data_IF_719092703540
#
_entry.id   IF_719092703540
#
_cell.length_a   1.000
_cell.length_b   1.000
_cell.length_c   1.000
_cell.angle_alpha   90.00
_cell.angle_beta   90.00
_cell.angle_gamma   90.00
#
_symmetry.space_group_name_H-M   'P 1'
#
loop_
_entity.id
_entity.type
_entity.pdbx_description
1 polymer ?
#
# COMPACT_ATOMS: atom_id res chain seq x y z
N UNK A 1 21.39 2.21 -7.92
CA UNK A 1 19.42 1.86 -7.39
C UNK A 1 19.70 0.71 -8.83
N UNK A 2 19.78 1.11 -9.63
CA UNK A 2 19.41 0.40 -10.90
C UNK A 2 20.06 -1.29 -10.99
N UNK A 3 21.50 -1.08 -10.10
CA UNK A 3 22.08 -2.68 -10.35
C UNK A 3 21.19 -3.30 -8.88
N UNK A 4 20.66 -3.18 -8.07
CA UNK A 4 19.64 -3.89 -7.76
C UNK A 4 18.47 -4.59 -8.47
N UNK A 5 18.40 -3.96 -9.73
CA UNK A 5 16.66 -4.12 -10.69
C UNK A 5 17.74 -5.44 -11.56
N UNK A 6 18.57 -4.85 -12.28
CA UNK A 6 19.73 -5.70 -13.30
C UNK A 6 20.29 -7.00 -12.82
N UNK A 7 20.54 -7.10 -11.57
CA UNK A 7 21.14 -8.53 -10.73
C UNK A 7 20.48 -9.34 -9.74
N UNK A 8 20.72 -10.54 -10.90
CA UNK A 8 19.29 -11.42 -10.48
C UNK A 8 19.67 -11.92 -9.31
N UNK A 9 20.98 -11.68 -8.60
CA UNK A 9 21.51 -12.36 -7.41
C UNK A 9 21.05 -10.48 -5.77
N UNK A 10 20.97 -9.79 -6.72
CA UNK A 10 20.74 -8.78 -5.62
C UNK A 10 19.52 -8.61 -4.72
N UNK A 11 19.46 -8.26 -3.60
CA UNK A 11 18.90 -8.44 -2.49
C UNK A 11 17.78 -7.33 -2.76
N UNK A 12 16.89 -7.21 -2.53
CA UNK A 12 15.65 -6.22 -2.54
C UNK A 12 15.89 -4.89 -1.79
N UNK A 13 16.04 -3.88 -2.39
CA UNK A 13 16.40 -2.57 -2.04
C UNK A 13 15.65 -2.34 -0.60
N UNK A 14 14.45 -2.60 -0.87
CA UNK A 14 13.30 -2.31 0.39
C UNK A 14 13.75 -2.59 1.49
N UNK A 15 14.93 -3.68 1.77
CA UNK A 15 15.28 -4.27 2.55
C UNK A 15 16.50 -3.00 3.68
N UNK A 16 17.31 -2.55 2.41
CA UNK A 16 17.97 -1.33 3.34
C UNK A 16 17.22 -0.39 3.52
N UNK A 17 16.43 0.27 2.49
CA UNK A 17 15.64 1.43 2.81
C UNK A 17 14.78 1.93 3.75
N UNK A 18 13.79 0.52 3.96
CA UNK A 18 13.17 0.42 5.15
C UNK A 18 13.66 -0.48 6.29
N UNK A 19 14.55 -0.37 6.45
CA UNK A 19 15.25 -1.42 7.88
C UNK A 19 15.52 -0.07 8.76
N UNK A 20 15.69 -0.37 10.25
CA UNK A 20 16.27 0.29 11.30
C UNK A 20 17.62 0.03 11.33
N UNK A 21 18.29 0.80 11.65
CA UNK A 21 20.55 0.60 12.14
C UNK A 21 20.14 1.36 13.17
N UNK A 22 20.39 1.07 14.33
CA UNK A 22 20.45 1.05 16.03
C UNK A 22 18.56 1.70 15.73
N UNK A 23 18.82 3.29 16.57
CA UNK A 23 17.27 3.66 16.48
C UNK A 23 17.02 4.43 15.66
N UNK A 24 17.59 4.44 14.40
CA UNK A 24 17.12 5.35 13.18
C UNK A 24 16.86 4.62 12.44
N UNK A 25 15.66 4.75 11.71
CA UNK A 25 14.91 4.77 10.42
C UNK A 25 15.93 4.88 9.16
N UNK A 26 16.00 4.38 8.32
CA UNK A 26 16.67 4.27 6.82
C UNK A 26 15.53 5.12 6.06
N UNK A 27 15.82 5.89 5.74
CA UNK A 27 14.92 7.17 4.56
C UNK A 27 15.26 6.79 3.61
N UNK A 28 16.43 6.74 2.95
CA UNK A 28 17.42 6.87 1.93
C UNK A 28 18.35 5.49 1.58
N UNK A 29 18.63 5.14 0.48
CA UNK A 29 20.20 4.52 0.50
C UNK A 29 21.56 5.16 0.96
N UNK A 30 21.24 6.34 0.36
CA UNK A 30 22.28 7.45 0.65
C UNK A 30 22.22 7.36 2.01
N UNK A 31 21.67 7.69 2.84
CA UNK A 31 21.59 7.26 4.49
C UNK A 31 22.30 5.94 4.78
N UNK A 32 21.86 5.06 4.27
CA UNK A 32 21.95 3.28 4.49
C UNK A 32 23.75 3.43 4.38
N UNK A 33 24.08 3.76 3.14
CA UNK A 33 25.84 3.87 2.99
C UNK A 33 26.21 4.87 4.10
N UNK A 34 25.33 5.79 4.36
CA UNK A 34 26.14 6.53 5.37
C UNK A 34 26.50 5.92 6.84
N UNK A 35 25.04 5.05 7.08
CA UNK A 35 25.00 5.20 8.51
C UNK A 35 25.90 3.74 9.15
N UNK A 36 26.60 2.99 7.73
CA UNK A 36 27.20 1.50 7.88
C UNK A 36 28.66 2.07 7.20
N UNK A 37 29.14 3.22 7.48
CA UNK A 37 29.91 3.57 7.38
C UNK A 37 30.70 3.94 5.62
N UNK A 38 30.07 3.97 4.80
CA UNK A 38 30.93 3.50 3.74
C UNK A 38 31.60 5.13 3.36
N UNK A 39 32.80 4.94 3.02
CA UNK A 39 33.54 6.23 3.02
C UNK A 39 33.91 6.89 1.64
N UNK A 40 33.44 6.31 0.72
CA UNK A 40 33.23 7.18 -1.16
C UNK A 40 31.97 7.48 -1.50
N UNK A 41 31.19 8.76 -0.10
CA UNK A 41 29.99 8.64 -0.66
C UNK A 41 30.18 10.37 -1.35
N UNK A 42 28.87 10.65 -2.57
CA UNK A 42 28.95 12.18 -2.78
C UNK A 42 29.10 13.01 -1.57
N UNK A 43 28.95 14.18 -1.17
CA UNK A 43 29.06 15.39 -0.19
C UNK A 43 27.11 15.65 -0.64
N UNK A 44 26.49 15.69 -0.05
CA UNK A 44 24.84 16.20 -0.15
C UNK A 44 24.81 17.50 1.00
N UNK A 45 24.41 18.46 0.60
CA UNK A 45 23.88 19.31 1.74
C UNK A 45 22.74 18.87 2.75
N UNK A 46 22.62 19.54 3.43
CA UNK A 46 21.09 18.61 4.46
C UNK A 46 19.94 18.57 3.73
N UNK A 47 19.60 19.83 2.80
CA UNK A 47 18.20 20.30 2.26
C UNK A 47 18.51 19.10 0.59
N UNK A 48 19.67 18.75 -0.27
CA UNK A 48 19.63 17.77 -0.66
C UNK A 48 19.12 16.53 -0.67
N UNK A 49 20.11 16.22 0.86
CA UNK A 49 19.75 14.79 1.81
C UNK A 49 18.17 14.46 1.74
N UNK A 50 17.43 16.06 2.00
CA UNK A 50 15.94 15.91 3.01
C UNK A 50 15.23 15.38 1.40
N UNK A 51 15.43 16.43 0.31
CA UNK A 51 14.56 15.97 -0.84
C UNK A 51 15.35 14.42 -1.49
N UNK A 52 16.16 14.16 -1.24
CA UNK A 52 16.40 12.95 -1.49
C UNK A 52 15.49 11.27 -0.23
N UNK A 53 15.37 11.92 -0.04
CA UNK A 53 15.01 11.03 1.56
C UNK A 53 13.00 11.14 1.35
N UNK A 54 12.76 12.58 1.06
CA UNK A 54 11.66 12.28 0.65
C UNK A 54 10.79 11.95 -0.68
N UNK A 55 12.11 12.02 -1.71
CA UNK A 55 11.58 10.63 -3.28
C UNK A 55 11.50 10.05 -2.99
N UNK A 56 12.59 9.37 -2.31
CA UNK A 56 13.20 7.66 -2.07
C UNK A 56 11.86 7.19 -1.34
N UNK A 57 11.50 8.07 -0.20
CA UNK A 57 10.39 7.45 0.70
C UNK A 57 8.70 6.95 0.06
N UNK A 58 8.88 7.41 -1.26
CA UNK A 58 7.71 7.16 -2.16
C UNK A 58 7.84 5.57 -2.74
N UNK A 59 8.97 5.06 -2.62
CA UNK A 59 9.10 3.26 -3.40
C UNK A 59 8.52 2.52 -2.02
N UNK A 60 8.03 1.49 -2.16
CA UNK A 60 7.77 1.33 -4.06
C UNK A 60 6.48 2.10 -4.39
N UNK A 61 6.08 1.97 -5.52
CA UNK A 61 5.26 2.90 -6.66
C UNK A 61 4.51 1.83 -6.90
N UNK A 62 3.00 2.32 -7.00
CA UNK A 62 2.13 1.16 -7.20
C UNK A 62 1.17 2.11 -8.42
N UNK A 63 2.00 3.19 -8.57
CA UNK A 63 1.97 4.39 -9.90
C UNK A 63 2.69 5.16 -9.72
N UNK A 64 3.02 5.09 -11.91
CA UNK A 64 4.13 5.89 -11.93
C UNK A 64 4.14 7.79 -11.84
N UNK A 65 2.84 8.10 -12.02
CA UNK A 65 2.55 9.63 -11.91
C UNK A 65 3.83 10.28 -11.35
N UNK A 66 4.20 10.39 -9.73
CA UNK A 66 5.12 10.88 -9.32
C UNK A 66 6.30 10.69 -9.72
N UNK A 67 6.35 9.43 -9.94
CA UNK A 67 8.00 9.38 -10.31
C UNK A 67 7.97 10.12 -12.02
N UNK A 68 6.98 9.94 -13.05
CA UNK A 68 6.90 10.76 -14.40
C UNK A 68 7.13 12.16 -13.89
N UNK A 69 6.31 13.18 -13.09
CA UNK A 69 6.72 14.09 -12.78
C UNK A 69 8.22 14.87 -12.50
N UNK A 70 8.48 13.47 -11.68
CA UNK A 70 10.11 14.13 -11.30
C UNK A 70 10.87 13.81 -12.55
N UNK A 71 10.56 12.79 -12.78
CA UNK A 71 11.69 12.92 -14.07
C UNK A 71 11.86 13.93 -15.18
N UNK A 72 10.10 14.28 -15.60
CA UNK A 72 10.25 15.86 -16.60
C UNK A 72 11.39 16.52 -15.44
N UNK A 73 11.34 17.10 -14.12
CA UNK A 73 11.81 18.28 -13.81
C UNK A 73 13.19 17.74 -13.31
N UNK A 74 13.80 16.64 -13.79
CA UNK A 74 15.24 16.47 -13.79
C UNK A 74 15.57 17.23 -14.87
N UNK A 75 15.42 17.73 -15.81
CA UNK A 75 15.68 18.21 -17.08
C UNK A 75 14.60 19.52 -17.44
N UNK A 76 13.47 19.86 -16.42
CA UNK A 76 12.01 20.81 -16.79
C UNK A 76 12.64 21.86 -15.57
N UNK A 77 12.18 23.30 -15.34
CA UNK A 77 11.89 23.58 -14.10
C UNK A 77 10.81 23.64 -13.62
N UNK A 78 9.78 23.52 -14.54
CA UNK A 78 8.71 23.29 -14.41
C UNK A 78 7.39 22.16 -15.08
N UNK A 79 6.90 21.80 -14.43
CA UNK A 79 5.85 20.81 -14.72
C UNK A 79 4.68 21.36 -15.93
N UNK A 80 4.81 20.31 -16.97
CA UNK A 80 3.39 20.61 -17.69
C UNK A 80 2.82 19.18 -18.17
N UNK A 81 1.82 19.28 -17.40
CA UNK A 81 0.98 18.57 -17.56
C UNK A 81 0.17 18.03 -18.44
N UNK A 82 0.42 18.32 -19.49
CA UNK A 82 0.48 17.39 -20.65
C UNK A 82 1.21 17.03 -21.90
N UNK A 83 2.99 17.33 -21.08
CA UNK A 83 3.33 16.12 -21.95
C UNK A 83 3.87 15.21 -20.73
N UNK A 84 3.05 14.42 -19.58
CA UNK A 84 3.27 13.71 -18.42
C UNK A 84 2.49 12.63 -18.82
N UNK A 85 0.87 13.07 -19.17
CA UNK A 85 -0.33 12.38 -19.32
C UNK A 85 -0.39 11.12 -20.55
N UNK A 86 -0.75 10.31 -20.74
CA UNK A 86 -0.60 8.72 -21.95
C UNK A 86 0.69 8.35 -21.62
N UNK A 87 1.36 8.31 -21.01
CA UNK A 87 2.73 7.18 -20.95
C UNK A 87 2.02 5.75 -21.08
N UNK A 88 1.37 5.87 -20.01
CA UNK A 88 -0.13 4.07 -20.24
C UNK A 88 -1.37 4.54 -20.04
N UNK A 89 -1.91 3.69 -20.28
CA UNK A 89 -3.60 3.58 -19.64
C UNK A 89 -3.99 4.35 -18.44
N UNK A 90 -3.04 3.96 -17.10
CA UNK A 90 -3.35 4.85 -15.99
C UNK A 90 -2.70 5.91 -15.89
N UNK A 91 -1.86 6.60 -16.71
CA UNK A 91 -1.34 8.02 -16.13
C UNK A 91 -2.36 9.16 -17.33
N UNK A 92 -3.28 9.72 -16.50
CA UNK A 92 -4.39 10.86 -17.29
C UNK A 92 -4.62 11.97 -16.44
N UNK A 93 -4.80 12.86 -17.08
CA UNK A 93 -5.37 14.10 -16.22
C UNK A 93 -5.62 14.19 -15.03
N UNK A 94 -6.35 13.51 -14.01
CA UNK A 94 -6.94 13.50 -12.59
C UNK A 94 -5.95 12.58 -12.14
N UNK A 95 -4.83 11.79 -12.61
CA UNK A 95 -4.08 10.68 -11.91
C UNK A 95 -2.85 11.77 -11.49
N UNK A 96 -2.54 12.65 -12.80
CA UNK A 96 -1.55 13.52 -12.40
C UNK A 96 -1.62 14.97 -11.78
N UNK A 97 -2.81 15.19 -11.94
CA UNK A 97 -2.89 16.40 -10.66
C UNK A 97 -2.96 16.13 -9.31
N UNK A 98 -4.00 14.85 -8.73
CA UNK A 98 -3.19 13.90 -7.94
C UNK A 98 -1.78 13.67 -7.38
N UNK A 99 -1.25 13.61 -8.17
CA UNK A 99 -0.07 13.34 -8.18
C UNK A 99 0.80 14.86 -7.65
N UNK A 100 0.96 15.76 -8.21
CA UNK A 100 1.34 16.89 -8.01
C UNK A 100 0.66 17.36 -6.44
N UNK A 101 -0.37 17.65 -6.21
CA UNK A 101 -0.87 18.10 -4.87
C UNK A 101 -0.46 16.86 -3.63
N UNK A 102 -0.21 15.62 -3.97
CA UNK A 102 0.49 14.49 -3.18
C UNK A 102 2.04 15.03 -3.11
N UNK A 103 2.91 15.09 -4.16
CA UNK A 103 4.46 15.72 -4.18
C UNK A 103 4.56 17.25 -3.69
N UNK A 104 3.30 18.24 -3.63
CA UNK A 104 3.21 19.35 -2.97
C UNK A 104 3.04 19.32 -1.52
N UNK A 105 2.29 18.53 -1.07
CA UNK A 105 2.10 18.25 -0.03
C UNK A 105 3.11 17.65 1.09
N UNK A 106 3.61 16.80 0.33
CA UNK A 106 5.01 16.31 0.62
C UNK A 106 6.50 16.69 1.15
N UNK A 107 5.80 18.09 0.37
CA UNK A 107 7.26 19.37 0.25
C UNK A 107 8.14 18.78 -0.97
N UNK A 108 7.83 18.16 -1.61
CA UNK A 108 9.23 17.41 -2.72
C UNK A 108 8.90 18.92 -3.41
N UNK A 109 7.57 19.72 -4.09
CA UNK A 109 7.22 20.41 -4.59
C UNK A 109 7.09 21.92 -4.32
N UNK A 110 6.98 22.98 -5.03
CA UNK A 110 6.98 24.15 -4.71
C UNK A 110 6.22 24.66 -5.63
N UNK A 111 5.04 25.50 -6.26
CA UNK A 111 4.33 25.86 -7.28
C UNK A 111 4.73 25.33 -8.64
N UNK A 112 4.98 24.37 -8.78
CA UNK A 112 4.71 23.45 -9.78
C UNK A 112 6.51 22.85 -10.29
N UNK A 113 7.52 23.29 -9.15
CA UNK A 113 8.91 23.44 -9.39
C UNK A 113 9.45 22.40 -7.91
N UNK A 114 10.67 21.48 -8.59
CA UNK A 114 11.05 21.06 -7.23
C UNK A 114 11.28 22.19 -5.86
N UNK A 115 11.01 21.67 -4.35
CA UNK A 115 11.47 22.87 -3.94
C UNK A 115 12.45 23.22 -3.50
N UNK A 116 13.08 22.66 -3.85
CA UNK A 116 15.04 22.91 -3.80
C UNK A 116 15.45 23.62 -5.25
N UNK A 117 15.74 25.04 -5.17
CA UNK A 117 15.75 25.68 -6.50
C UNK A 117 17.19 24.72 -7.30
N UNK A 118 18.32 24.26 -6.51
CA UNK A 118 19.64 23.77 -7.43
C UNK A 118 19.95 22.38 -7.17
N UNK A 119 19.10 21.29 -8.02
CA UNK A 119 19.84 20.00 -7.52
C UNK A 119 20.58 19.38 -8.27
N UNK A 120 21.72 20.55 -8.79
CA UNK A 120 22.86 19.63 -9.80
C UNK A 120 23.66 18.65 -9.21
N UNK A 121 23.82 18.83 -8.11
CA UNK A 121 25.02 18.05 -6.97
C UNK A 121 24.13 16.15 -7.02
N UNK A 122 22.62 16.39 -6.62
CA UNK A 122 21.87 15.24 -6.77
C UNK A 122 21.12 14.83 -7.82
N UNK A 123 21.56 15.73 -9.37
CA UNK A 123 20.44 15.13 -10.36
C UNK A 123 20.79 13.30 -10.75
N UNK A 124 22.28 13.13 -10.52
CA UNK A 124 22.27 11.81 -11.19
C UNK A 124 22.24 10.74 -9.91
N UNK A 125 22.00 11.45 -8.80
CA UNK A 125 21.49 10.04 -7.96
C UNK A 125 19.76 10.17 -7.98
N UNK A 126 19.31 11.27 -8.28
CA UNK A 126 17.73 10.86 -8.49
C UNK A 126 17.65 10.53 -9.71
N UNK A 127 17.86 10.67 -10.55
CA UNK A 127 18.24 10.35 -12.25
C UNK A 127 17.70 8.34 -11.94
N UNK A 128 18.78 8.03 -11.16
CA UNK A 128 19.31 6.26 -10.80
C UNK A 128 17.88 6.06 -10.18
N UNK A 129 17.77 6.75 -9.10
CA UNK A 129 16.41 6.30 -7.94
C UNK A 129 14.99 6.07 -8.99
N UNK A 130 15.29 7.69 -10.18
CA UNK A 130 13.87 7.36 -10.73
C UNK A 130 13.63 6.58 -12.15
N UNK A 131 14.81 6.40 -12.58
CA UNK A 131 14.45 5.27 -13.29
C UNK A 131 14.48 3.78 -12.19
N UNK A 132 14.95 3.44 -11.62
CA UNK A 132 14.88 2.40 -10.54
C UNK A 132 13.53 2.32 -10.42
N UNK A 133 12.70 3.23 -9.95
CA UNK A 133 11.19 3.51 -9.56
C UNK A 133 10.12 2.91 -10.53
N UNK A 134 10.17 3.14 -11.88
CA UNK A 134 10.23 3.48 -12.92
C UNK A 134 9.88 2.40 -14.00
N UNK A 135 11.17 1.48 -14.09
CA UNK A 135 11.52 0.30 -14.82
C UNK A 135 10.88 -0.64 -12.88
N UNK A 136 11.06 -0.65 -12.27
CA UNK A 136 10.65 -1.51 -11.19
C UNK A 136 8.95 -1.86 -11.23
N UNK A 137 8.43 -0.18 -11.45
CA UNK A 137 6.77 -0.34 -11.47
C UNK A 137 6.32 -1.27 -13.07
N UNK A 138 7.20 -0.86 -14.01
CA UNK A 138 6.92 -1.23 -15.63
C UNK A 138 7.02 -3.11 -15.66
N UNK A 139 7.80 -3.51 -14.73
CA UNK A 139 7.97 -5.20 -14.41
C UNK A 139 6.78 -5.07 -13.50
N UNK A 140 6.43 -4.78 -12.44
CA UNK A 140 5.13 -5.32 -11.95
C UNK A 140 3.90 -4.75 -12.53
N UNK A 141 3.81 -4.11 -13.24
CA UNK A 141 2.32 -3.63 -13.53
C UNK A 141 2.81 -3.46 -14.79
N UNK A 142 3.48 -3.06 -15.72
CA UNK A 142 3.16 -2.84 -17.30
C UNK A 142 1.85 -2.14 -17.79
N UNK A 143 1.63 -3.15 -18.71
CA UNK A 143 0.45 -2.88 -19.35
C UNK A 143 -0.89 -2.95 -18.73
N UNK A 144 -0.86 -3.53 -17.48
CA UNK A 144 -2.11 -3.53 -16.72
C UNK A 144 -2.95 -2.40 -16.35
N UNK A 145 -4.45 -2.98 -16.47
CA UNK A 145 -5.48 -1.49 -16.64
C UNK A 145 -6.31 -1.69 -15.06
N UNK A 146 -6.35 -1.07 -15.24
CA UNK A 146 -7.70 -0.50 -13.42
C UNK A 146 -6.84 -0.08 -12.20
N UNK A 147 -7.46 0.13 -11.32
CA UNK A 147 -6.68 0.62 -9.97
C UNK A 147 -6.12 -0.49 -9.25
N UNK A 148 -6.09 -1.71 -9.07
CA UNK A 148 -5.45 -2.66 -8.25
C UNK A 148 -5.01 -3.83 -9.46
N UNK A 149 -3.83 -4.80 -8.88
CA UNK A 149 -3.39 -5.69 -10.14
C UNK A 149 -4.07 -6.86 -8.89
N UNK A 150 -4.82 -7.99 -9.50
CA UNK A 150 -4.73 -9.38 -8.65
C UNK A 150 -3.62 -9.62 -8.50
N UNK A 151 -3.37 -9.95 -6.79
CA UNK A 151 -2.55 -10.95 -6.07
C UNK A 151 -1.17 -9.57 -6.39
N UNK A 152 -0.77 -8.34 -6.33
CA UNK A 152 -0.01 -7.97 -5.84
C UNK A 152 -0.17 -7.20 -4.71
N UNK A 153 0.67 -6.24 -4.34
CA UNK A 153 0.77 -5.94 -2.93
C UNK A 153 0.96 -4.55 -2.83
N UNK A 154 0.02 -4.01 -1.82
CA UNK A 154 -0.29 -2.67 -1.41
C UNK A 154 -0.13 -2.28 0.26
N UNK A 155 0.64 -1.83 0.22
CA UNK A 155 0.33 -0.60 1.68
C UNK A 155 -1.19 -0.08 1.69
N UNK A 156 -1.70 0.68 2.56
CA UNK A 156 -2.77 1.02 3.10
C UNK A 156 -3.09 2.62 2.15
N UNK A 157 -1.48 3.44 2.47
CA UNK A 157 -1.63 4.23 1.52
C UNK A 157 -1.53 4.44 0.14
N UNK A 158 -0.87 2.95 -0.53
CA UNK A 158 -0.74 2.60 -1.66
C UNK A 158 -2.00 2.56 -2.10
N UNK A 159 -3.22 1.75 -1.63
CA UNK A 159 -4.32 1.50 -1.77
C UNK A 159 -5.45 2.93 -2.01
N UNK A 160 -4.94 3.70 -1.64
CA UNK A 160 -6.00 5.22 -1.76
C UNK A 160 -5.15 6.06 -2.68
N UNK A 161 -3.79 6.15 -2.91
CA UNK A 161 -3.28 6.64 -4.17
C UNK A 161 -3.62 5.97 -5.40
N UNK A 162 -3.99 4.81 -5.13
CA UNK A 162 -4.61 4.11 -6.60
C UNK A 162 -5.61 4.62 -6.75
N UNK A 163 -6.86 5.03 -6.32
CA UNK A 163 -7.49 5.58 -6.06
C UNK A 163 -7.99 7.01 -6.30
N UNK A 164 -6.97 7.70 -6.02
CA UNK A 164 -6.47 8.94 -5.88
C UNK A 164 -7.23 9.69 -4.84
N UNK A 165 -7.57 9.13 -3.59
CA UNK A 165 -7.92 9.41 -2.58
C UNK A 165 -6.77 9.39 -1.36
N UNK A 166 -7.06 10.42 -0.70
CA UNK A 166 -6.01 10.94 0.51
C UNK A 166 -5.86 10.21 1.45
N UNK A 167 -4.95 9.79 1.88
CA UNK A 167 -4.56 8.97 3.12
C UNK A 167 -4.74 9.49 4.45
N UNK A 168 -5.66 8.83 5.22
CA UNK A 168 -6.20 9.81 5.92
C UNK A 168 -6.11 8.95 7.51
N UNK A 169 -5.71 10.00 8.80
CA UNK A 169 -5.85 8.76 10.28
C UNK A 169 -6.61 7.87 10.26
N UNK A 170 -7.52 8.01 10.25
CA UNK A 170 -9.18 7.07 10.25
C UNK A 170 -8.91 6.11 9.19
N UNK A 171 -8.45 6.25 8.23
CA UNK A 171 -7.84 4.96 7.14
C UNK A 171 -6.71 4.20 7.81
N UNK A 172 -5.68 4.99 8.44
CA UNK A 172 -4.35 4.11 9.20
C UNK A 172 -4.75 3.41 10.43
N UNK A 173 -6.00 3.81 10.87
CA UNK A 173 -6.12 2.92 12.45
C UNK A 173 -7.35 2.11 12.49
N UNK A 174 -7.71 2.16 11.20
CA UNK A 174 -9.18 1.21 10.67
C UNK A 174 -8.48 0.39 10.15
N UNK A 175 -9.27 -0.92 9.73
CA UNK A 175 -9.28 -2.23 8.57
C UNK A 175 -10.09 -1.94 7.51
N UNK A 176 -11.07 -1.25 7.89
CA UNK A 176 -11.81 -0.90 7.02
C UNK A 176 -12.40 1.15 6.49
N UNK A 177 -12.54 0.64 5.06
CA UNK A 177 -12.46 2.16 4.23
C UNK A 177 -14.05 2.29 3.42
N UNK A 178 -15.07 2.86 4.08
CA UNK A 178 -16.40 2.99 2.79
C UNK A 178 -16.16 4.26 2.22
N UNK A 179 -16.47 4.05 0.96
CA UNK A 179 -16.10 5.36 -0.23
C UNK A 179 -17.81 5.44 -0.33
N UNK A 180 -17.80 6.61 0.20
CA UNK A 180 -19.25 6.98 0.08
C UNK A 180 -19.96 7.42 -0.94
N UNK A 181 -19.05 7.64 -1.58
CA UNK A 181 -19.14 8.59 -3.16
C UNK A 181 -19.61 7.35 -4.19
N UNK A 182 -18.83 6.44 -3.73
CA UNK A 182 -19.04 5.00 -4.83
C UNK A 182 -19.89 4.10 -4.37
N UNK A 183 -19.66 4.41 -2.78
CA UNK A 183 -20.25 2.88 -2.52
C UNK A 183 -19.91 1.76 -1.78
N UNK A 184 -18.54 1.88 -2.41
CA UNK A 184 -17.48 0.18 -2.39
C UNK A 184 -16.33 0.64 -1.04
N UNK A 185 -16.50 -0.81 -0.34
CA UNK A 185 -15.64 -1.26 0.39
C UNK A 185 -14.09 -1.64 0.84
N UNK A 186 -13.46 -0.78 1.01
CA UNK A 186 -12.02 -1.62 0.98
C UNK A 186 -11.47 -2.36 2.15
N UNK A 187 -11.28 -3.71 2.41
CA UNK A 187 -11.00 -4.22 3.35
C UNK A 187 -9.34 -4.47 3.45
N UNK A 188 -8.55 -4.43 4.43
CA UNK A 188 -7.48 -4.46 4.76
C UNK A 188 -7.16 -5.72 6.21
N UNK A 189 -7.08 -6.91 6.24
CA UNK A 189 -6.98 -8.49 6.73
C UNK A 189 -5.45 -8.54 7.12
N UNK A 190 -5.39 -8.56 8.47
CA UNK A 190 -4.30 -9.57 8.80
C UNK A 190 -4.73 -10.95 9.20
N UNK A 191 -4.11 -11.79 8.51
CA UNK A 191 -4.60 -13.08 8.82
C UNK A 191 -3.36 -13.62 10.15
N UNK A 192 -3.24 -14.27 11.02
CA UNK A 192 -2.16 -14.46 11.99
C UNK A 192 -1.37 -15.60 11.55
N UNK A 193 -0.09 -15.60 11.72
CA UNK A 193 0.67 -16.93 12.01
C UNK A 193 1.69 -16.96 12.94
N UNK A 194 1.41 -15.68 13.66
CA UNK A 194 2.53 -15.54 14.78
C UNK A 194 1.46 -15.65 16.29
N UNK A 195 1.78 -17.21 17.30
CA UNK A 195 0.62 -17.92 18.25
C UNK A 195 1.87 -17.03 19.32
N UNK A 196 2.40 -16.11 19.16
CA UNK A 196 2.96 -15.86 20.37
C UNK A 196 2.66 -14.30 20.53
N UNK A 197 1.77 -13.02 19.83
CA UNK A 197 1.69 -12.47 20.28
C UNK A 197 -0.18 -12.37 20.98
N UNK A 198 -0.55 -13.02 21.90
CA UNK A 198 -1.75 -12.73 22.26
C UNK A 198 -2.53 -11.64 22.08
N UNK A 199 -3.28 -11.72 20.77
CA UNK A 199 -4.39 -10.41 20.73
C UNK A 199 -5.61 -9.74 21.48
N UNK A 200 -5.35 -8.51 21.07
CA UNK A 200 -6.50 -7.83 21.97
C UNK A 200 -7.91 -8.27 21.59
N UNK A 201 -8.41 -8.89 20.31
CA UNK A 201 -9.24 -9.41 20.18
C UNK A 201 -9.49 -10.38 19.77
N UNK A 202 -10.82 -11.18 19.93
CA UNK A 202 -10.89 -12.68 18.81
C UNK A 202 -11.85 -12.82 17.34
N UNK A 203 -10.79 -11.64 16.47
CA UNK A 203 -11.80 -11.46 14.80
C UNK A 203 -11.69 -13.27 14.45
N UNK A 204 -13.09 -13.29 13.97
CA UNK A 204 -12.68 -15.13 12.92
C UNK A 204 -12.85 -14.32 11.57
N UNK A 205 -11.52 -13.93 10.69
CA UNK A 205 -11.03 -13.39 9.99
C UNK A 205 -10.60 -15.00 9.21
N UNK A 206 -11.15 -15.35 8.11
CA UNK A 206 -10.18 -16.42 7.50
C UNK A 206 -11.05 -16.84 5.89
N UNK A 207 -10.29 -17.22 5.57
CA UNK A 207 -10.86 -18.15 3.86
C UNK A 207 -11.66 -19.43 4.62
N UNK A 208 -13.12 -19.38 3.55
CA UNK A 208 -13.06 -20.46 4.50
C UNK A 208 -13.39 -21.71 3.08
N UNK A 209 -13.02 -21.07 1.67
CA UNK A 209 -13.03 -21.78 0.23
C UNK A 209 -12.08 -20.71 -0.34
N UNK A 210 -11.87 -21.63 -1.62
CA UNK A 210 -11.12 -20.37 -2.83
C UNK A 210 -11.98 -19.63 -3.02
N UNK A 211 -13.54 -19.42 -2.58
CA UNK A 211 -14.18 -18.25 -3.59
C UNK A 211 -14.94 -17.11 -2.64
N UNK A 212 -14.63 -18.00 -1.23
CA UNK A 212 -15.33 -17.20 0.07
C UNK A 212 -14.32 -16.98 1.65
N UNK A 213 -14.10 -15.83 1.53
CA UNK A 213 -13.82 -15.07 2.84
C UNK A 213 -14.81 -14.43 4.00
N UNK A 214 -14.26 -15.09 5.11
CA UNK A 214 -15.35 -14.81 6.13
C UNK A 214 -14.90 -13.43 6.84
N UNK A 215 -15.41 -12.52 6.73
CA UNK A 215 -14.72 -10.91 7.98
C UNK A 215 -15.70 -10.57 8.72
N UNK A 216 -14.98 -10.00 9.74
CA UNK A 216 -15.93 -9.58 11.16
C UNK A 216 -15.11 -8.06 10.72
N UNK A 217 -16.63 -7.55 10.85
CA UNK A 217 -16.34 -5.53 11.16
C UNK A 217 -15.64 -5.40 12.10
N UNK A 218 -15.66 -3.56 12.27
CA UNK A 218 -15.52 -3.33 13.72
C UNK A 218 -16.32 -3.09 14.59
N UNK A 219 -15.96 -3.13 15.99
CA UNK A 219 -16.40 -3.12 16.98
C UNK A 219 -17.78 -1.80 17.05
N UNK A 220 -19.28 -2.30 17.43
CA UNK A 220 -20.03 -1.86 17.78
C UNK A 220 -20.92 -1.58 16.67
N UNK A 221 -20.60 -2.58 15.64
CA UNK A 221 -21.61 -2.14 14.23
C UNK A 221 -22.36 -3.66 14.50
N UNK A 222 -23.89 -3.20 14.11
CA UNK A 222 -24.85 -3.80 14.26
C UNK A 222 -25.88 -3.59 12.68
N UNK A 223 -26.65 -4.21 12.24
CA UNK A 223 -27.61 -3.74 11.06
C UNK A 223 -28.03 -2.89 10.68
N UNK A 224 -28.31 -2.21 12.69
CA UNK A 224 -29.49 -0.68 12.09
C UNK A 224 -28.06 0.59 12.89
N UNK A 225 -26.66 0.17 12.85
CA UNK A 225 -25.99 1.04 13.14
C UNK A 225 -25.70 1.82 11.91
N UNK A 226 -25.03 2.85 11.53
CA UNK A 226 -24.65 3.71 10.49
C UNK A 226 -23.19 3.16 9.36
N UNK A 227 -22.60 2.50 10.33
CA UNK A 227 -21.60 1.63 9.71
C UNK A 227 -22.61 0.45 9.43
N UNK A 228 -23.11 -0.18 10.22
CA UNK A 228 -23.87 -1.69 9.55
C UNK A 228 -24.54 -1.36 8.49
N UNK A 229 -25.12 -0.17 7.94
CA UNK A 229 -26.83 0.05 7.11
C UNK A 229 -25.48 0.41 6.04
N UNK A 230 -23.95 1.48 6.09
CA UNK A 230 -23.08 1.39 5.13
C UNK A 230 -22.55 0.25 4.36
N UNK A 231 -21.90 -1.13 5.29
CA UNK A 231 -21.50 -2.13 5.03
C UNK A 231 -22.83 -3.22 3.94
N UNK A 232 -23.92 -3.09 4.58
CA UNK A 232 -25.22 -3.35 4.08
C UNK A 232 -25.62 -3.14 2.26
N UNK A 233 -25.21 -1.65 2.20
CA UNK A 233 -25.25 -1.07 1.34
C UNK A 233 -24.27 -1.37 0.13
N UNK A 234 -23.49 -1.76 0.36
CA UNK A 234 -22.01 -1.68 -0.58
C UNK A 234 -22.08 -2.23 -2.06
N UNK A 235 -21.34 -1.15 -2.70
CA UNK A 235 -21.73 -1.60 -4.09
C UNK A 235 -20.64 -3.17 -4.43
N UNK A 236 -19.38 -3.01 -3.84
CA UNK A 236 -18.42 -3.82 -4.28
C UNK A 236 -17.17 -3.60 -2.65
N UNK A 237 -16.62 -5.04 -2.47
CA UNK A 237 -15.48 -5.28 -1.59
C UNK A 237 -14.58 -5.59 -1.94
N UNK A 238 -13.40 -4.38 -2.06
CA UNK A 238 -12.06 -4.95 -2.45
C UNK A 238 -11.33 -5.51 -1.12
N UNK A 239 -10.98 -6.43 -0.79
CA UNK A 239 -10.12 -7.51 0.03
C UNK A 239 -8.95 -7.79 -0.26
N UNK A 240 -8.04 -6.97 0.57
CA UNK A 240 -6.59 -6.93 1.00
C UNK A 240 -6.23 -7.95 2.32
N UNK A 241 -5.03 -8.78 2.17
CA UNK A 241 -4.84 -10.04 2.98
C UNK A 241 -3.73 -9.44 3.18
N UNK A 242 -2.77 -9.44 3.97
CA UNK A 242 -1.84 -9.89 4.93
C UNK A 242 -1.39 -11.38 5.42
N UNK A 243 -0.10 -11.79 5.70
CA UNK A 243 -0.06 -13.37 6.67
C UNK A 243 0.67 -12.84 8.09
N UNK A 244 1.40 -11.66 8.03
CA UNK A 244 2.05 -11.44 9.23
C UNK A 244 2.27 -9.28 8.93
N UNK A 245 2.18 -8.88 10.35
CA UNK A 245 2.23 -7.83 10.11
C UNK A 245 3.65 -7.20 9.93
N UNK A 246 5.10 -7.55 10.03
CA UNK A 246 6.09 -7.45 9.81
C UNK A 246 7.29 -8.32 9.57
N UNK A 247 8.15 -8.51 9.15
CA UNK A 247 9.43 -9.11 8.73
C UNK A 247 10.43 -8.51 8.88
N UNK A 248 11.72 -8.86 9.79
CA UNK A 248 12.63 -8.29 9.95
C UNK A 248 12.89 -6.57 10.13
N UNK A 249 11.41 -6.33 10.94
CA UNK A 249 11.31 -4.83 11.32
C UNK A 249 10.46 -4.18 10.18
N UNK A 250 10.64 -4.51 8.94
CA UNK A 250 9.56 -3.93 8.08
C UNK A 250 8.39 -4.74 7.90
N UNK A 251 7.57 -3.49 8.10
CA UNK A 251 5.87 -3.49 7.88
C UNK A 251 5.45 -4.39 6.75
N UNK A 252 4.83 -5.21 6.73
CA UNK A 252 4.32 -6.16 4.96
C UNK A 252 3.28 -5.60 4.66
N UNK A 253 3.36 -5.40 3.34
CA UNK A 253 2.06 -5.02 2.42
C UNK A 253 0.99 -6.02 2.42
N UNK A 254 0.22 -5.38 1.70
CA UNK A 254 -1.80 -6.12 1.98
C UNK A 254 -1.44 -6.83 0.22
N UNK A 255 -1.93 -7.94 0.17
CA UNK A 255 -2.05 -8.75 -1.15
C UNK A 255 -3.15 -8.52 -1.67
N UNK A 256 -3.21 -8.09 -2.83
CA UNK A 256 -5.12 -7.99 -3.58
C UNK A 256 -5.68 -9.01 -3.79
N UNK A 257 -6.68 -9.29 -3.44
CA UNK A 257 -7.31 -10.78 -3.66
C UNK A 257 -8.12 -10.77 -4.77
N UNK A 258 -9.18 -9.54 -5.16
CA UNK A 258 -10.06 -9.08 -5.93
C UNK A 258 -10.75 -8.32 -5.65
N UNK A 259 -12.20 -7.82 -6.25
CA UNK A 259 -13.80 -7.77 -6.19
C UNK A 259 -14.53 -8.89 -5.27
N UNK A 260 -15.30 -8.77 -4.25
CA UNK A 260 -16.47 -9.32 -4.41
C UNK A 260 -17.43 -9.01 -3.63
N UNK A 261 -18.47 -9.35 -3.08
CA UNK A 261 -19.89 -8.87 -2.38
C UNK A 261 -20.19 -9.55 -0.89
N UNK A 262 -20.58 -8.61 -0.15
CA UNK A 262 -21.23 -9.21 0.72
C UNK A 262 -22.18 -9.70 1.13
N UNK A 263 -22.31 -11.28 1.62
CA UNK A 263 -23.38 -12.39 1.43
C UNK A 263 -23.37 -12.85 2.73
N UNK A 264 -24.67 -13.23 3.01
CA UNK A 264 -24.99 -14.02 4.68
C UNK A 264 -24.43 -13.30 5.78
N UNK A 265 -24.68 -12.04 6.15
CA UNK A 265 -24.75 -11.26 7.10
C UNK A 265 -25.66 -11.92 8.00
N UNK A 266 -24.76 -12.00 9.70
CA UNK A 266 -24.86 -12.29 10.57
C UNK A 266 -24.36 -11.66 11.64
N UNK A 267 -25.38 -11.67 12.85
CA UNK A 267 -24.76 -10.83 14.22
C UNK A 267 -23.78 -11.71 14.69
N UNK A 268 -22.63 -11.05 14.90
CA UNK A 268 -21.42 -11.41 15.94
C UNK A 268 -21.42 -10.52 17.29
N UNK A 269 -20.28 -10.80 17.78
CA UNK A 269 -19.19 -9.91 18.68
C UNK A 269 -17.94 -10.96 19.02
N UNK A 270 -16.94 -9.45 18.98
CA UNK A 270 -15.30 -10.06 19.74
C UNK A 270 -15.46 -9.71 21.13
N UNK A 271 -14.71 -10.32 21.72
CA UNK A 271 -13.98 -10.11 23.30
C UNK A 271 -12.81 -9.45 23.09
N UNK A 272 -12.31 -8.33 23.88
CA UNK A 272 -10.98 -7.53 23.76
C UNK A 272 -10.48 -8.72 25.01
N UNK A 273 -9.70 -9.45 25.10
CA UNK A 273 -9.08 -10.06 25.86
C UNK A 273 -8.29 -9.22 27.30
N UNK A 274 -8.21 -8.00 27.35
CA UNK A 274 -7.39 -7.48 28.25
C UNK A 274 -8.68 -6.55 28.97
N UNK A 275 -9.38 -6.06 28.59
CA UNK A 275 -10.96 -5.92 29.57
C UNK A 275 -11.92 -6.73 29.42
N UNK A 276 -12.08 -7.67 28.88
CA UNK A 276 -13.55 -8.86 28.97
C UNK A 276 -14.20 -8.11 28.56
N UNK A 277 -14.32 -6.93 27.66
CA UNK A 277 -15.19 -6.10 27.10
C UNK A 277 -15.73 -6.95 26.18
N UNK A 278 -17.08 -6.77 25.96
CA UNK A 278 -17.63 -7.93 24.26
C UNK A 278 -18.40 -6.47 23.71
N UNK A 279 -17.99 -6.56 22.25
CA UNK A 279 -18.47 -5.52 21.01
C UNK A 279 -19.11 -6.27 20.20
N UNK A 280 -20.37 -5.76 19.97
CA UNK A 280 -20.97 -6.27 19.11
C UNK A 280 -20.55 -6.02 17.68
N UNK A 281 -20.68 -6.76 16.73
CA UNK A 281 -19.86 -7.15 15.38
C UNK A 281 -20.88 -7.65 14.25
N UNK A 282 -20.94 -7.36 13.01
CA UNK A 282 -21.52 -8.81 11.72
C UNK A 282 -19.96 -8.98 11.38
N UNK A 283 -20.60 -10.34 11.23
CA UNK A 283 -19.54 -11.40 10.58
C UNK A 283 -20.50 -11.32 8.99
N UNK A 284 -19.50 -11.22 8.09
CA UNK A 284 -20.15 -11.01 6.20
C UNK A 284 -19.34 -12.27 5.53
N UNK A 285 -19.75 -13.03 4.56
CA UNK A 285 -18.93 -13.66 3.64
C UNK A 285 -18.69 -12.60 2.56
N UNK A 286 -17.48 -12.63 2.30
CA UNK A 286 -17.03 -11.82 1.39
C UNK A 286 -16.95 -12.89 -0.02
N UNK A 287 -17.63 -12.85 -0.56
CA UNK A 287 -17.97 -14.10 -2.54
C UNK A 287 -17.11 -13.27 -3.36
N UNK A 288 -16.09 -13.65 -3.50
CA UNK A 288 -15.23 -12.87 -4.45
C UNK A 288 -15.43 -13.24 -5.89
N UNK A 289 -15.15 -12.52 -6.75
CA UNK A 289 -15.49 -12.73 -8.35
C UNK A 289 -14.83 -13.46 -9.16
N UNK A 290 -13.72 -13.85 -8.45
CA UNK A 290 -12.54 -15.17 -8.91
C UNK A 290 -12.21 -16.13 -8.24
N UNK A 291 -11.89 -17.40 -8.42
CA UNK A 291 -11.24 -18.41 -7.28
C UNK A 291 -10.05 -17.47 -6.79
N UNK A 292 -9.64 -18.01 -5.99
CA UNK A 292 -7.93 -18.07 -5.78
C UNK A 292 -6.80 -18.90 -6.08
N UNK A 293 -6.29 -18.85 -6.90
CA UNK A 293 -5.29 -19.96 -7.41
C UNK A 293 -4.74 -20.61 -6.07
N UNK A 294 -4.51 -21.91 -6.29
CA UNK A 294 -3.92 -22.39 -5.51
C UNK A 294 -2.53 -22.22 -4.89
N UNK A 295 -1.40 -21.72 -6.05
CA UNK A 295 -0.08 -21.33 -5.38
C UNK A 295 -0.59 -20.69 -3.91
N UNK A 296 -1.70 -19.52 -3.88
CA UNK A 296 -1.81 -18.90 -2.32
C UNK A 296 -2.16 -19.62 -1.25
N UNK A 297 -2.62 -20.88 -1.43
CA UNK A 297 -3.45 -21.74 -0.75
C UNK A 297 -3.15 -21.98 0.65
N UNK A 298 -1.47 -22.23 0.91
CA UNK A 298 -0.67 -23.07 1.59
C UNK A 298 -0.46 -21.59 2.78
N UNK A 299 -0.13 -20.19 1.75
CA UNK A 299 0.23 -18.96 2.72
C UNK A 299 -1.35 -18.10 3.12
N UNK A 300 -1.94 -17.91 2.96
CA UNK A 300 -3.25 -17.72 3.34
C UNK A 300 -4.34 -18.70 4.31
N UNK A 301 -4.13 -20.00 4.03
CA UNK A 301 -4.57 -21.12 4.78
C UNK A 301 -6.19 -21.52 4.30
N UNK A 302 -5.97 -21.36 2.88
CA UNK A 302 -7.17 -21.13 2.06
C UNK A 302 -7.53 -22.91 1.87
N UNK A 303 -8.91 -23.56 2.69
CA UNK A 303 -9.35 -24.68 2.11
C UNK A 303 -9.31 -25.01 0.85
N UNK A 304 -9.11 -26.50 0.61
CA UNK A 304 -9.54 -27.34 -1.00
C UNK A 304 -10.46 -27.02 -0.99
N UNK A 305 -11.48 -27.58 -0.02
CA UNK A 305 -13.18 -27.73 0.04
C UNK A 305 -13.95 -26.30 0.85
N UNK A 306 -15.00 -26.50 0.45
CA UNK A 306 -16.22 -25.44 1.57
C UNK A 306 -16.24 -26.24 2.73
N UNK A 307 -15.68 -25.80 4.04
CA UNK A 307 -15.91 -26.58 5.47
C UNK A 307 -17.18 -26.07 5.80
N UNK A 308 -18.47 -26.83 4.89
CA UNK A 308 -19.56 -26.79 6.01
C UNK A 308 -19.78 -26.58 7.77
N UNK A 309 -19.81 -25.28 7.73
CA UNK A 309 -20.03 -25.04 9.32
C UNK A 309 -21.28 -25.31 9.67
N UNK A 310 -21.78 -26.28 9.95
CA UNK A 310 -23.08 -26.82 10.76
C UNK A 310 -23.46 -26.33 11.75
#
# INVERSE_FOLDING_TARGET
HMDYLESEIAPNLMRFIKSKIGSKRVTSYYNFLKYIGEENLPLFTEEENILIDLIEELLPIVRVDEYLIINYLLNHNEIKVEEIIGYNSRVNLNTVHNAVEQLTNKGILKDGRFSLDNISNIKTYLLDLVNYGINKYEVEFGDFKGDYKLYSNYTKEQTMTSINKEFKMNIRLKGTYIDEETGDTYIWVGLKKDKAKKERTDYKDKFISPIIFQWESENNTTQNSSIGKKLLNSNKVYLFVRKMDDEDNIILPFTYFGIGRFENVRDSKVIDQKTKAEYKTLLFDIKLDKEVPAEYWIDFEIPEKVIDND
#
